data_IF_148371376924
#
_entry.id   IF_148371376924
#
_cell.length_a   1.000
_cell.length_b   1.000
_cell.length_c   1.000
_cell.angle_alpha   90.00
_cell.angle_beta   90.00
_cell.angle_gamma   90.00
#
_symmetry.space_group_name_H-M   'P 1'
#
loop_
_entity.id
_entity.type
_entity.pdbx_description
1 polymer ?
#
# COMPACT_ATOMS: atom_id res chain seq x y z
N UNK A 1 7.91 -38.32 5.49
CA UNK A 1 8.56 -38.27 4.48
C UNK A 1 8.07 -36.41 4.36
N UNK A 2 9.22 -35.77 4.62
CA UNK A 2 9.15 -34.24 4.72
C UNK A 2 8.89 -33.55 3.00
N UNK A 3 7.90 -33.68 2.15
CA UNK A 3 7.77 -33.53 0.92
C UNK A 3 8.20 -31.28 0.56
N UNK A 4 9.77 -31.29 0.48
CA UNK A 4 9.80 -30.18 -0.02
C UNK A 4 9.32 -29.04 -0.87
N UNK A 5 8.39 -27.66 -1.15
CA UNK A 5 8.34 -27.17 -1.53
C UNK A 5 9.26 -25.74 -1.19
N UNK A 6 10.85 -25.41 -1.44
CA UNK A 6 10.95 -24.33 -1.32
C UNK A 6 11.23 -23.54 -2.37
N UNK A 7 11.02 -22.64 -2.95
CA UNK A 7 11.06 -21.10 -3.64
C UNK A 7 9.82 -20.18 -4.07
N UNK A 8 10.02 -19.24 -2.95
CA UNK A 8 9.33 -18.24 -3.35
C UNK A 8 9.67 -17.47 -1.65
N UNK A 9 10.23 -17.90 -0.67
CA UNK A 9 10.30 -17.74 0.32
C UNK A 9 10.05 -15.80 0.89
N UNK A 10 10.63 -14.91 0.05
CA UNK A 10 11.61 -13.35 0.83
C UNK A 10 10.83 -12.40 0.11
N UNK A 11 9.62 -12.46 -0.44
CA UNK A 11 8.60 -11.08 -1.45
C UNK A 11 7.54 -11.18 -0.40
N UNK A 12 7.10 -10.18 0.29
CA UNK A 12 5.86 -9.55 0.71
C UNK A 12 5.24 -8.67 0.53
N UNK A 13 4.20 -8.59 -0.79
CA UNK A 13 2.91 -7.45 -0.69
C UNK A 13 2.22 -6.81 0.22
N UNK A 14 2.75 -5.88 0.99
CA UNK A 14 1.63 -5.18 2.20
C UNK A 14 0.46 -4.16 1.41
N UNK A 15 0.94 -3.12 0.49
CA UNK A 15 -0.16 -2.38 0.38
C UNK A 15 0.33 -1.77 -0.96
N UNK A 16 -0.59 -1.38 -2.17
CA UNK A 16 -2.09 -1.77 -1.60
C UNK A 16 -2.76 -3.22 -1.98
N UNK A 17 -3.56 -3.72 -1.83
CA UNK A 17 -4.27 -4.92 -1.74
C UNK A 17 -4.04 -5.93 -0.88
N UNK A 18 -3.58 -5.24 0.22
CA UNK A 18 -3.66 -6.66 1.75
C UNK A 18 -4.66 -7.32 1.56
N UNK A 19 -4.31 -9.00 1.47
CA UNK A 19 -4.89 -10.41 1.55
C UNK A 19 -6.01 -10.22 2.09
N UNK A 20 -6.34 -9.83 3.46
CA UNK A 20 -7.44 -10.11 4.36
C UNK A 20 -8.45 -9.27 4.15
N UNK A 21 -8.49 -8.00 3.29
CA UNK A 21 -9.54 -7.18 3.13
C UNK A 21 -10.02 -6.93 1.47
N UNK A 22 -10.97 -6.60 1.17
CA UNK A 22 -11.39 -6.44 -0.46
C UNK A 22 -10.51 -5.77 -1.11
N UNK A 23 -9.57 -5.07 -0.88
CA UNK A 23 -7.98 -4.42 -1.90
C UNK A 23 -8.66 -3.35 -1.78
N UNK A 24 -9.84 -2.60 -1.70
CA UNK A 24 -10.57 -0.95 -1.58
C UNK A 24 -9.97 0.07 -0.75
N UNK A 25 -9.14 0.74 -1.67
CA UNK A 25 -8.56 1.83 -1.57
C UNK A 25 -9.06 3.50 -1.90
N UNK A 26 -9.22 4.68 -0.65
CA UNK A 26 -9.71 5.61 -0.74
C UNK A 26 -8.45 6.35 -1.62
N UNK A 27 -7.37 6.39 -1.80
CA UNK A 27 -6.35 7.08 -1.77
C UNK A 27 -6.21 7.11 -3.69
N UNK A 28 -5.94 8.08 -4.58
CA UNK A 28 -5.94 7.66 -6.00
C UNK A 28 -4.31 8.26 -6.29
N UNK A 29 -3.18 8.15 -5.25
CA UNK A 29 -2.21 8.20 -5.40
C UNK A 29 -1.61 7.18 -4.33
N UNK A 30 -1.73 6.21 -4.46
CA UNK A 30 -1.47 5.00 -3.12
C UNK A 30 0.09 4.51 -2.76
N UNK A 31 0.54 4.68 -1.74
CA UNK A 31 2.01 4.17 -1.20
C UNK A 31 2.03 2.85 -2.09
N UNK A 32 3.08 2.20 -2.29
CA UNK A 32 3.36 0.89 -2.30
C UNK A 32 3.83 0.50 -0.68
N UNK A 33 4.03 -0.22 -0.06
CA UNK A 33 4.83 -1.12 0.56
C UNK A 33 5.43 -2.55 0.39
N UNK A 34 6.26 -2.88 0.98
CA UNK A 34 6.46 -4.71 0.49
C UNK A 34 7.80 -4.56 1.54
N UNK A 35 7.72 -6.03 1.58
CA UNK A 35 9.43 -6.57 2.11
C UNK A 35 9.74 -7.55 1.60
N UNK A 36 11.20 -7.57 1.14
CA UNK A 36 12.13 -8.18 0.30
C UNK A 36 12.58 -7.54 -1.26
N UNK A 37 13.16 -8.33 -1.80
CA UNK A 37 13.91 -7.86 -2.81
C UNK A 37 12.75 -8.08 -4.56
N UNK A 38 12.86 -6.38 -4.58
CA UNK A 38 12.24 -6.49 -5.67
C UNK A 38 13.20 -5.29 -6.72
N UNK A 39 12.78 -5.69 -8.18
CA UNK A 39 13.48 -4.82 -8.68
C UNK A 39 12.42 -3.74 -10.01
N UNK A 40 11.39 -3.85 -9.66
CA UNK A 40 10.38 -2.96 -10.42
C UNK A 40 9.41 -3.54 -10.62
N UNK A 41 8.53 -2.23 -9.88
CA UNK A 41 6.60 -2.21 -9.82
C UNK A 41 6.36 -1.45 -11.10
N UNK A 42 5.15 -1.70 -11.86
CA UNK A 42 4.27 -1.59 -12.77
C UNK A 42 3.26 -1.29 -12.48
N UNK A 43 2.25 -0.28 -12.88
CA UNK A 43 0.70 -0.01 -12.43
C UNK A 43 0.12 -0.18 -13.46
N UNK A 44 -0.73 -1.06 -13.31
CA UNK A 44 -1.80 -1.59 -14.79
C UNK A 44 -3.50 -1.02 -14.65
N UNK A 45 -4.67 -0.80 -15.59
CA UNK A 45 -5.85 -1.05 -14.95
C UNK A 45 -5.84 -2.26 -14.90
N UNK A 46 -7.00 -3.59 -14.50
CA UNK A 46 -6.92 -4.53 -14.32
C UNK A 46 -7.54 -5.06 -15.86
N UNK A 47 -8.90 -3.88 -16.98
CA UNK A 47 -8.92 -4.02 -18.41
C UNK A 47 -7.81 -3.77 -19.17
N UNK A 48 -6.60 -3.44 -19.14
CA UNK A 48 -5.99 -2.85 -20.33
C UNK A 48 -4.57 -3.71 -19.95
N UNK A 49 -3.84 -3.06 -21.14
CA UNK A 49 -2.40 -3.36 -21.04
C UNK A 49 -1.79 -2.63 -20.90
N UNK A 50 -2.07 -1.28 -20.84
CA UNK A 50 -1.18 0.24 -20.75
C UNK A 50 -0.68 0.30 -19.13
N UNK A 51 0.95 0.53 -19.49
CA UNK A 51 0.93 1.06 -18.33
C UNK A 51 0.60 2.36 -17.83
N UNK A 52 0.58 2.54 -16.51
CA UNK A 52 0.48 4.02 -15.96
C UNK A 52 1.40 4.18 -15.68
N UNK A 53 2.03 3.78 -15.08
CA UNK A 53 3.16 4.26 -14.53
C UNK A 53 4.51 2.55 -14.24
N UNK A 54 5.94 3.02 -14.32
CA UNK A 54 7.01 2.24 -13.86
C UNK A 54 7.84 3.08 -12.85
N UNK A 55 8.18 2.14 -11.99
CA UNK A 55 9.39 2.12 -11.02
C UNK A 55 10.27 1.69 -11.12
N UNK A 56 11.64 1.74 -11.38
CA UNK A 56 12.81 1.11 -10.99
C UNK A 56 13.21 1.14 -9.94
N UNK A 57 13.02 0.16 -9.05
CA UNK A 57 13.64 0.09 -7.63
C UNK A 57 15.06 0.26 -7.37
N UNK A 58 15.67 1.60 -6.96
CA UNK A 58 16.90 1.72 -6.35
C UNK A 58 17.26 1.09 -4.93
N UNK A 59 18.55 0.78 -4.97
CA UNK A 59 18.73 0.39 -3.30
C UNK A 59 17.97 -0.73 -2.61
N UNK A 60 17.83 -0.36 -1.00
CA UNK A 60 16.82 -0.95 -0.15
C UNK A 60 15.77 -0.65 -0.20
N UNK A 61 15.32 0.09 -0.99
CA UNK A 61 13.65 0.90 -0.74
C UNK A 61 12.58 -0.17 -0.81
N UNK A 62 11.76 -0.51 0.14
CA UNK A 62 10.90 -0.92 0.74
C UNK A 62 9.27 -0.22 0.36
N UNK A 63 9.09 0.69 0.09
CA UNK A 63 8.45 1.62 0.56
C UNK A 63 8.50 2.88 -1.12
N UNK A 64 7.19 3.24 -1.79
CA UNK A 64 7.78 4.00 -2.68
C UNK A 64 6.35 4.53 -2.82
N UNK A 65 6.09 6.24 -3.16
CA UNK A 65 5.17 6.99 -3.36
C UNK A 65 4.39 6.42 -5.10
N UNK A 66 3.23 6.44 -5.40
CA UNK A 66 2.92 6.70 -6.57
C UNK A 66 2.98 7.97 -6.90
N UNK A 67 3.88 8.34 -8.16
CA UNK A 67 3.77 9.35 -9.04
C UNK A 67 3.22 9.76 -10.56
N UNK A 68 2.83 8.35 -11.03
CA UNK A 68 1.91 8.93 -12.09
C UNK A 68 1.11 10.12 -12.15
N UNK A 69 -0.13 9.72 -12.89
CA UNK A 69 -1.70 10.44 -13.07
C UNK A 69 -2.61 9.74 -11.64
N UNK A 70 -3.11 10.72 -11.37
CA UNK A 70 -4.27 10.23 -10.41
C UNK A 70 -4.90 8.73 -11.14
N UNK A 71 -5.27 8.00 -10.32
CA UNK A 71 -5.66 6.48 -10.17
C UNK A 71 -7.42 6.98 -9.98
N UNK A 72 -8.29 6.65 -11.33
CA UNK A 72 -9.89 7.08 -11.17
C UNK A 72 -10.93 6.37 -10.36
N UNK A 73 -11.06 6.52 -9.23
CA UNK A 73 -12.45 6.47 -8.58
C UNK A 73 -13.43 5.18 -9.11
N UNK A 74 -13.55 4.23 -8.48
CA UNK A 74 -14.18 2.79 -9.01
C UNK A 74 -13.88 2.06 -10.11
N UNK A 75 -12.23 2.14 -10.97
CA UNK A 75 -11.27 1.75 -11.36
C UNK A 75 -10.67 0.70 -10.04
N UNK A 76 -10.26 -0.49 -11.03
CA UNK A 76 -9.53 -1.73 -10.67
C UNK A 76 -8.16 -1.76 -11.18
N UNK A 77 -7.05 -1.47 -10.27
CA UNK A 77 -5.39 -1.86 -10.99
C UNK A 77 -5.01 -3.31 -10.24
N UNK A 78 -3.60 -3.09 -10.57
CA UNK A 78 -2.55 -4.24 -10.21
C UNK A 78 -1.69 -3.69 -10.41
N UNK A 79 -0.73 -3.53 -9.87
CA UNK A 79 0.76 -3.36 -9.28
C UNK A 79 1.71 -5.26 -10.00
N UNK A 80 1.83 -4.92 -11.12
CA UNK A 80 2.81 -6.06 -11.60
C UNK A 80 4.20 -5.98 -11.25
N UNK A 81 5.14 -6.84 -10.79
CA UNK A 81 6.03 -6.95 -9.95
C UNK A 81 6.80 -8.10 -10.33
N UNK A 82 8.49 -7.65 -10.93
CA UNK A 82 9.47 -7.79 -11.36
C UNK A 82 10.44 -8.39 -10.06
N UNK A 83 10.79 -9.36 -10.00
CA UNK A 83 12.26 -9.88 -8.77
C UNK A 83 13.00 -9.77 -9.28
N UNK A 84 14.11 -9.71 -8.74
CA UNK A 84 15.80 -9.70 -9.32
C UNK A 84 16.04 -10.74 -10.13
N UNK A 85 15.61 -11.72 -9.88
CA UNK A 85 15.86 -12.91 -10.99
C UNK A 85 15.34 -12.89 -12.06
N UNK A 86 13.84 -12.28 -12.31
CA UNK A 86 13.12 -11.99 -13.39
C UNK A 86 14.09 -11.76 -14.13
N UNK A 87 14.09 -11.70 -15.47
CA UNK A 87 14.64 -10.77 -16.66
C UNK A 87 13.46 -9.58 -17.57
N UNK A 88 13.28 -8.42 -17.08
CA UNK A 88 12.20 -7.70 -18.01
C UNK A 88 11.29 -8.21 -18.62
N UNK A 89 11.57 -9.19 -19.38
CA UNK A 89 10.97 -10.08 -20.97
C UNK A 89 10.85 -11.37 -20.84
N UNK A 90 10.95 -12.25 -19.30
CA UNK A 90 10.35 -13.18 -18.56
C UNK A 90 8.65 -12.51 -18.08
N UNK A 91 8.27 -13.65 -18.42
CA UNK A 91 6.27 -13.54 -18.50
C UNK A 91 6.66 -14.36 -16.88
N UNK A 92 7.93 -15.43 -16.55
CA UNK A 92 7.92 -16.23 -15.46
C UNK A 92 8.14 -15.87 -14.57
N UNK A 93 7.68 -15.81 -12.98
CA UNK A 93 8.07 -15.38 -11.84
C UNK A 93 6.99 -13.85 -11.33
N UNK A 94 6.16 -13.51 -12.56
CA UNK A 94 5.08 -12.11 -12.14
C UNK A 94 4.50 -12.03 -10.79
N UNK A 95 4.52 -11.77 -9.88
CA UNK A 95 3.34 -11.92 -9.11
C UNK A 95 2.40 -10.55 -9.23
N UNK A 96 1.17 -10.01 -8.79
CA UNK A 96 0.76 -9.42 -9.35
C UNK A 96 -0.40 -9.56 -7.99
N UNK A 97 -0.63 -7.98 -7.32
CA UNK A 97 -2.19 -7.73 -6.25
C UNK A 97 -2.56 -6.42 -7.05
N UNK A 98 -4.42 -7.00 -6.66
CA UNK A 98 -5.38 -6.23 -7.44
C UNK A 98 -5.58 -5.18 -6.00
N UNK A 99 -5.81 -3.71 -6.68
CA UNK A 99 -6.34 -3.06 -5.62
C UNK A 99 -7.70 -2.41 -6.55
N UNK A 100 -8.61 -1.88 -5.79
CA UNK A 100 -9.76 -1.27 -6.31
C UNK A 100 -10.10 -0.20 -5.89
N UNK A 101 -9.70 1.22 -6.68
CA UNK A 101 -10.26 2.94 -5.72
C UNK A 101 -11.77 2.44 -5.86
N UNK A 102 -12.14 2.89 -4.23
CA UNK A 102 -13.58 3.03 -4.12
C UNK A 102 -14.47 4.31 -5.07
N UNK A 103 -15.03 3.64 -5.49
CA UNK A 103 -16.55 4.58 -5.92
C UNK A 103 -16.56 5.84 -5.67
N UNK A 104 -16.68 6.55 -6.93
CA UNK A 104 -16.67 8.32 -6.54
C UNK A 104 -17.20 8.68 -5.61
N UNK A 105 -18.53 8.12 -5.36
CA UNK A 105 -19.81 8.75 -4.37
C UNK A 105 -19.30 8.24 -3.03
N UNK A 106 -18.56 7.40 -2.63
CA UNK A 106 -18.28 6.56 -1.66
C UNK A 106 -16.81 7.83 -1.38
N UNK A 107 -16.10 7.63 -2.25
CA UNK A 107 -14.74 8.48 -2.53
C UNK A 107 -14.91 10.05 -2.19
N UNK A 108 -15.64 10.79 -2.52
CA UNK A 108 -16.23 11.82 -2.42
C UNK A 108 -16.48 12.63 -1.02
N UNK A 109 -17.41 11.43 -0.51
CA UNK A 109 -18.10 11.53 0.90
C UNK A 109 -16.41 11.49 1.75
N UNK A 110 -15.83 10.71 1.70
CA UNK A 110 -14.77 9.91 2.61
C UNK A 110 -13.94 11.74 2.61
N UNK A 111 -13.57 11.91 1.07
CA UNK A 111 -12.66 13.19 1.32
C UNK A 111 -13.01 14.53 2.01
N UNK A 112 -14.38 14.61 2.05
CA UNK A 112 -15.14 15.42 2.61
C UNK A 112 -15.20 15.16 4.28
N UNK A 113 -15.16 14.34 4.56
CA UNK A 113 -15.07 13.86 6.09
C UNK A 113 -13.78 13.98 6.55
N UNK A 114 -12.72 13.07 5.73
CA UNK A 114 -11.15 13.67 6.19
C UNK A 114 -10.90 15.31 6.27
N UNK A 115 -11.39 15.95 5.14
CA UNK A 115 -11.47 17.55 5.51
C UNK A 115 -11.60 18.29 6.42
N UNK A 116 -13.00 17.42 6.92
CA UNK A 116 -13.79 18.21 8.30
C UNK A 116 -13.04 17.60 9.33
N UNK A 117 -12.47 16.42 9.64
CA UNK A 117 -11.38 15.79 10.38
C UNK A 117 -10.31 16.63 10.78
N UNK A 118 -9.52 16.81 9.62
CA UNK A 118 -8.49 17.79 9.55
C UNK A 118 -8.51 19.39 9.98
N UNK A 119 -9.52 19.76 9.32
CA UNK A 119 -9.67 21.06 10.09
C UNK A 119 -9.91 21.07 11.47
N UNK A 120 -10.88 19.90 12.22
CA UNK A 120 -11.15 20.14 13.55
C UNK A 120 -9.85 20.09 14.18
N UNK A 121 -9.07 18.97 13.72
CA UNK A 121 -7.42 18.54 14.50
C UNK A 121 -6.39 19.99 14.10
N UNK A 122 -6.06 20.63 13.18
CA UNK A 122 -5.48 21.47 13.02
C UNK A 122 -5.69 22.80 14.06
N UNK A 123 -7.16 22.96 14.50
CA UNK A 123 -7.51 23.79 14.99
C UNK A 123 -7.49 23.78 16.58
N UNK A 124 -7.40 22.20 16.84
CA UNK A 124 -6.29 21.84 18.04
C UNK A 124 -5.28 21.82 18.65
N UNK A 125 -4.45 22.74 17.22
CA UNK A 125 -2.93 22.84 17.22
C UNK A 125 -2.63 20.74 16.96
N UNK A 126 -2.99 20.31 17.03
CA UNK A 126 -2.44 18.58 16.38
C UNK A 126 -1.04 18.69 16.27
N UNK A 127 -0.08 17.54 16.07
CA UNK A 127 0.78 17.27 15.64
C UNK A 127 0.66 16.35 14.14
N UNK A 128 1.45 16.46 13.49
CA UNK A 128 1.54 15.76 12.45
C UNK A 128 1.57 14.33 12.70
N UNK A 129 1.91 13.91 14.00
CA UNK A 129 1.67 12.20 13.93
C UNK A 129 0.40 12.08 14.82
N UNK A 130 -0.27 13.13 15.74
CA UNK A 130 -1.79 13.00 15.93
C UNK A 130 -2.57 12.76 14.87
N UNK A 131 -2.19 13.54 13.97
CA UNK A 131 -3.47 14.11 12.92
C UNK A 131 -3.38 12.67 11.72
N UNK A 132 -1.81 12.27 11.56
CA UNK A 132 -2.04 10.72 11.33
C UNK A 132 -2.31 9.65 11.89
N UNK A 133 -2.53 9.18 13.09
CA UNK A 133 -3.15 8.53 14.11
C UNK A 133 -4.55 8.52 14.00
N UNK A 134 -5.22 9.49 14.03
CA UNK A 134 -6.19 10.20 14.01
C UNK A 134 -6.84 9.46 13.06
N UNK A 135 -6.17 9.87 11.23
CA UNK A 135 -6.47 9.02 10.52
C UNK A 135 -6.45 7.48 10.22
N UNK A 136 -5.26 7.40 10.67
CA UNK A 136 -5.52 5.53 10.83
C UNK A 136 -6.57 5.19 11.35
N UNK A 137 -7.28 5.87 12.38
CA UNK A 137 -8.44 5.40 12.93
C UNK A 137 -9.98 5.66 11.78
N UNK A 138 -9.59 6.74 11.40
CA UNK A 138 -10.49 6.84 10.27
C UNK A 138 -10.75 5.77 9.51
N UNK A 139 -9.76 5.77 8.98
CA UNK A 139 -9.67 4.89 7.41
C UNK A 139 -9.63 3.19 7.95
N UNK A 140 -9.35 3.07 9.11
CA UNK A 140 -9.27 1.68 9.80
C UNK A 140 -11.22 1.22 10.33
N UNK A 141 -11.70 1.96 10.62
CA UNK A 141 -13.40 2.35 10.91
C UNK A 141 -13.92 1.81 9.79
N UNK A 142 -13.95 2.30 8.66
CA UNK A 142 -14.12 1.92 7.03
C UNK A 142 -13.72 0.81 6.35
N UNK A 143 -12.75 -0.31 6.89
CA UNK A 143 -12.27 -1.14 6.28
C UNK A 143 -11.40 -0.86 5.31
N UNK A 144 -10.43 0.50 5.09
CA UNK A 144 -9.71 1.06 4.37
C UNK A 144 -7.93 0.80 4.66
N UNK A 145 -7.81 -0.74 4.98
CA UNK A 145 -6.52 -1.00 5.99
C UNK A 145 -4.76 -0.47 5.34
N UNK A 146 -5.40 -0.16 3.61
CA UNK A 146 -4.06 0.30 2.72
C UNK A 146 -3.69 1.77 3.04
N UNK A 147 -5.19 2.55 3.09
CA UNK A 147 -5.27 4.12 3.48
C UNK A 147 -4.55 4.13 4.45
N UNK A 148 -5.20 3.48 6.11
CA UNK A 148 -4.64 3.60 7.11
C UNK A 148 -3.55 3.01 7.78
N UNK A 149 -2.68 2.12 6.32
CA UNK A 149 -1.26 2.04 7.09
C UNK A 149 -0.41 2.95 6.34
N UNK A 150 -0.91 3.35 5.11
CA UNK A 150 -0.50 4.62 4.28
C UNK A 150 0.00 6.05 4.90
N UNK A 151 -0.73 6.57 6.02
CA UNK A 151 -0.80 7.34 6.67
C UNK A 151 0.26 7.42 8.05
N UNK A 152 0.73 6.37 8.47
CA UNK A 152 0.75 5.61 9.77
C UNK A 152 2.87 5.72 8.90
N UNK A 153 2.98 4.79 7.72
CA UNK A 153 4.10 5.50 6.85
C UNK A 153 4.60 6.88 6.31
N UNK A 154 3.77 7.26 6.14
CA UNK A 154 4.16 9.00 5.52
C UNK A 154 4.54 9.92 6.80
N UNK A 155 4.45 9.58 7.61
CA UNK A 155 4.49 10.49 8.68
C UNK A 155 6.35 10.66 8.80
N UNK A 156 6.62 12.10 8.14
CA UNK A 156 8.21 12.16 8.00
C UNK A 156 9.31 12.27 9.04
N UNK A 157 8.87 12.77 10.84
CA UNK A 157 9.98 11.95 11.98
C UNK A 157 8.66 11.41 12.51
N UNK A 158 8.53 10.03 12.81
CA UNK A 158 8.13 9.21 13.26
C UNK A 158 8.59 9.16 14.81
N UNK A 159 7.96 9.16 15.70
CA UNK A 159 8.22 8.96 17.31
C UNK A 159 8.64 7.40 17.32
N UNK A 160 9.81 7.43 18.47
CA UNK A 160 10.26 5.91 18.39
C UNK A 160 9.23 4.91 18.93
N UNK A 161 8.05 5.12 19.27
CA UNK A 161 6.41 4.44 19.38
C UNK A 161 5.81 4.26 17.72
N UNK A 162 5.65 5.06 17.22
CA UNK A 162 5.59 4.61 15.66
C UNK A 162 6.52 4.33 14.79
N UNK A 163 7.76 4.09 15.08
CA UNK A 163 8.92 3.53 15.00
C UNK A 163 9.04 1.80 14.88
N UNK A 164 8.16 1.90 16.50
CA UNK A 164 8.33 0.34 16.35
C UNK A 164 7.10 -0.22 16.50
N UNK A 165 5.85 0.65 15.99
CA UNK A 165 4.84 -0.23 15.76
C UNK A 165 5.09 0.11 14.02
N UNK A 166 5.64 0.79 13.30
CA UNK A 166 5.40 0.21 11.63
C UNK A 166 6.35 -1.04 11.78
N UNK A 167 8.06 -1.25 12.15
CA UNK A 167 8.38 -1.94 12.26
C UNK A 167 7.29 -3.67 13.04
N UNK A 168 6.82 -3.98 13.57
CA UNK A 168 6.23 -5.05 13.97
C UNK A 168 4.66 -4.90 13.18
N UNK A 169 4.35 -3.93 12.99
CA UNK A 169 2.96 -4.47 11.53
C UNK A 169 3.35 -5.05 10.31
N UNK A 170 4.60 -4.74 9.89
CA UNK A 170 4.98 -5.46 8.74
C UNK A 170 5.47 -6.49 8.82
N UNK A 171 6.67 -6.62 10.17
CA UNK A 171 7.07 -8.45 10.71
C UNK A 171 5.53 -9.06 10.75
N UNK A 172 4.41 -8.56 11.45
CA UNK A 172 3.88 -9.22 11.87
C UNK A 172 2.26 -9.77 10.16
N UNK A 173 2.93 -8.98 9.66
CA UNK A 173 1.96 -9.25 7.77
C UNK A 173 2.88 -9.90 6.95
N UNK A 174 3.89 -10.16 7.27
CA UNK A 174 4.51 -10.77 6.37
C UNK A 174 5.43 -11.95 6.75
N UNK A 175 5.39 -11.99 8.24
CA UNK A 175 5.85 -13.31 9.03
C UNK A 175 4.46 -14.22 9.74
N UNK A 176 3.31 -13.34 9.18
CA UNK A 176 1.99 -14.25 9.80
C UNK A 176 1.54 -15.38 9.07
N UNK A 177 2.20 -16.09 8.74
CA UNK A 177 1.52 -17.28 7.97
C UNK A 177 2.33 -18.80 8.66
N UNK A 178 2.20 -18.71 10.12
CA UNK A 178 2.39 -19.97 10.80
C UNK A 178 1.52 -19.50 12.30
N UNK A 179 0.16 -19.95 11.56
CA UNK A 179 -0.06 -20.92 13.20
C UNK A 179 -1.28 -21.48 12.47
#
# INVERSE_FOLDING_TARGET
MKDGTSRGDDLCLVSPGLIEVEGKIWNTRPIFIWQGQLSRIEIRPSNSYQVLWTFDIQDDEEIVDYTGEELEPGNTYYWRIFDSTSSADSLVGIQRRTFEIIDLEKHEAITQDLAKLDQDLNKQGATEEAIALARVKFFAERNLWSDALSEVFKVKKPSMELQDFRSNILQRLCQGEEN
#
